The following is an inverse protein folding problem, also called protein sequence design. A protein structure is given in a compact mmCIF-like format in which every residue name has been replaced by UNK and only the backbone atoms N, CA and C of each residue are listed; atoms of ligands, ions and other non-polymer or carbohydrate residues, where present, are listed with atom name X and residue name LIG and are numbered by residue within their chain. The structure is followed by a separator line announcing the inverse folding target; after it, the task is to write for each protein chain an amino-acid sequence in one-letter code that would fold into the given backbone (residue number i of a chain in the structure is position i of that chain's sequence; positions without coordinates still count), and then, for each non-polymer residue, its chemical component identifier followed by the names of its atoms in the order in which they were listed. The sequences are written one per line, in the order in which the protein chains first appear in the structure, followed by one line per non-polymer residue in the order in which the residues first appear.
data_IF_025423282923
#
_entry.id   IF_025423282923
#
_cell.length_a   1.000
_cell.length_b   1.000
_cell.length_c   1.000
_cell.angle_alpha   90.00
_cell.angle_beta   90.00
_cell.angle_gamma   90.00
#
_symmetry.space_group_name_H-M   'P 1'
#
loop_
_entity.id
_entity.type
_entity.pdbx_description
1 polymer ?
#
# COMPACT_ATOMS: atom_id res chain seq x y z
N UNK A 1 -1.74 -8.10 4.50
CA UNK A 1 -2.11 -7.10 5.24
C UNK A 1 -3.07 -6.78 6.61
N UNK A 2 -4.14 -7.03 5.93
CA UNK A 2 -5.39 -7.23 7.17
C UNK A 2 -6.65 -7.80 6.31
N UNK A 3 -8.27 -7.90 7.24
CA UNK A 3 -9.03 -8.80 5.90
C UNK A 3 -9.35 -7.28 5.68
N UNK A 4 -8.94 -5.39 6.09
CA UNK A 4 -9.81 -4.64 5.07
C UNK A 4 -9.19 -3.78 4.30
N UNK A 5 -7.42 -4.39 3.96
CA UNK A 5 -5.94 -3.75 3.74
C UNK A 5 -5.41 -4.92 2.77
N UNK A 6 -5.56 -3.65 1.56
CA UNK A 6 -4.98 -4.52 0.38
C UNK A 6 -3.81 -3.94 -0.29
N UNK A 7 -2.87 -4.78 -0.73
CA UNK A 7 -2.19 -4.05 -2.35
C UNK A 7 -2.75 -4.31 -3.51
N UNK A 8 -2.63 -3.10 -4.44
CA UNK A 8 -3.20 -3.47 -5.78
C UNK A 8 -2.05 -2.38 -6.68
N UNK A 9 -1.62 -3.04 -7.61
CA UNK A 9 -1.46 -2.29 -9.05
C UNK A 9 -2.12 -2.36 -10.22
N UNK A 10 -1.89 -0.85 -10.30
CA UNK A 10 -3.28 -0.21 -11.14
C UNK A 10 -2.64 0.53 -12.34
N UNK A 11 -3.04 1.08 -13.64
CA UNK A 11 -2.28 2.18 -14.43
C UNK A 11 -3.40 3.56 -14.10
N UNK A 12 -3.21 4.60 -13.97
CA UNK A 12 -3.72 5.97 -14.03
C UNK A 12 -3.07 6.76 -14.55
N UNK A 13 -3.83 6.84 -15.44
CA UNK A 13 -3.46 8.27 -16.57
C UNK A 13 -2.04 8.17 -16.96
N UNK A 14 -2.15 6.34 -17.62
CA UNK A 14 -0.16 5.78 -18.25
C UNK A 14 1.02 5.64 -17.13
N UNK A 15 0.09 6.27 -15.48
CA UNK A 15 1.58 6.26 -14.98
C UNK A 15 1.19 4.74 -13.70
N UNK A 16 1.66 3.48 -13.53
CA UNK A 16 1.67 2.83 -12.89
C UNK A 16 1.68 2.84 -11.60
N UNK A 17 1.25 2.34 -10.61
CA UNK A 17 0.95 3.05 -9.38
C UNK A 17 0.82 1.73 -8.45
N UNK A 18 1.60 1.56 -7.19
CA UNK A 18 1.19 0.83 -6.19
C UNK A 18 0.44 1.16 -5.16
N UNK A 19 -0.87 1.01 -4.82
CA UNK A 19 -1.79 1.03 -4.01
C UNK A 19 -2.16 0.53 -2.77
N UNK A 20 -1.69 1.19 -1.48
CA UNK A 20 -1.72 0.11 -0.20
C UNK A 20 -2.66 0.84 0.55
N UNK A 21 -4.04 0.38 0.77
CA UNK A 21 -5.22 0.79 0.72
C UNK A 21 -6.31 0.14 1.72
N UNK A 22 -6.99 0.63 2.85
CA UNK A 22 -8.14 -0.02 3.37
C UNK A 22 -8.90 0.15 2.42
N UNK A 23 -10.07 -0.78 2.33
CA UNK A 23 -11.13 -0.81 1.88
C UNK A 23 -12.39 -1.22 2.90
N UNK A 24 -13.65 -1.07 2.48
CA UNK A 24 -14.94 -0.86 3.33
C UNK A 24 -15.76 -1.99 2.20
N UNK A 25 -16.75 -2.40 2.86
CA UNK A 25 -18.04 -2.80 2.02
C UNK A 25 -19.23 -2.61 1.98
N UNK A 26 -20.03 -2.43 1.31
CA UNK A 26 -21.33 -1.43 1.22
C UNK A 26 -22.05 -2.48 -0.09
N UNK A 27 -23.21 -3.02 0.45
CA UNK A 27 -24.08 -3.90 -0.62
C UNK A 27 -23.29 -5.16 -1.00
N UNK A 28 -22.30 -5.71 -0.70
CA UNK A 28 -21.37 -6.78 -0.96
C UNK A 28 -20.51 -6.03 -2.01
N UNK A 29 -20.51 -5.36 -2.54
CA UNK A 29 -19.07 -4.29 -3.01
C UNK A 29 -18.17 -3.97 -1.91
N UNK A 30 -17.08 -4.16 -2.74
CA UNK A 30 -15.96 -4.04 -2.08
C UNK A 30 -15.18 -2.20 -2.38
N UNK A 31 -15.44 -1.70 -1.74
CA UNK A 31 -15.12 -0.31 -2.22
C UNK A 31 -13.54 0.28 -1.46
N UNK A 32 -12.59 1.61 -2.25
CA UNK A 32 -11.70 1.81 -1.97
C UNK A 32 -12.14 2.81 -0.75
N UNK A 33 -11.12 3.21 0.54
CA UNK A 33 -11.74 3.73 1.60
C UNK A 33 -10.36 5.07 1.70
N UNK A 34 -11.17 6.14 2.20
CA UNK A 34 -10.02 7.26 1.80
C UNK A 34 -8.42 6.79 2.63
N UNK A 35 -8.39 5.60 3.92
CA UNK A 35 -7.21 5.66 4.49
C UNK A 35 -6.48 4.97 3.60
N UNK A 36 -5.22 5.24 2.76
CA UNK A 36 -4.53 4.13 2.12
C UNK A 36 -3.87 5.72 1.58
N UNK A 37 -2.37 5.18 0.69
CA UNK A 37 -1.48 5.91 -0.40
C UNK A 37 -0.98 4.83 -1.59
N UNK A 38 -1.13 5.50 -2.92
CA UNK A 38 -0.96 4.86 -4.01
C UNK A 38 0.41 5.69 -4.17
N UNK A 39 1.65 4.75 -4.07
CA UNK A 39 2.89 5.02 -4.27
C UNK A 39 3.31 4.91 -6.21
N UNK A 40 3.90 5.37 -6.68
CA UNK A 40 4.56 5.90 -7.84
C UNK A 40 6.10 4.47 -7.59
N UNK A 41 6.30 4.18 -8.94
CA UNK A 41 7.04 3.65 -9.23
C UNK A 41 8.30 3.74 -8.11
N UNK A 42 8.76 5.17 -8.38
CA UNK A 42 10.14 5.92 -7.64
C UNK A 42 10.24 5.75 -6.00
N UNK A 43 8.77 6.00 -6.29
CA UNK A 43 8.64 5.62 -3.99
C UNK A 43 8.49 4.34 -3.93
N UNK A 44 7.80 3.57 -4.61
CA UNK A 44 7.62 1.96 -4.43
C UNK A 44 9.44 1.58 -4.76
N UNK A 45 10.28 2.03 -5.52
CA UNK A 45 11.60 1.44 -5.33
C UNK A 45 12.29 1.79 -4.55
N UNK A 46 12.16 3.30 -3.61
CA UNK A 46 12.62 3.73 -2.24
C UNK A 46 12.08 3.23 -1.46
N UNK A 47 10.75 2.54 -1.46
CA UNK A 47 10.52 1.85 -0.05
C UNK A 47 11.26 0.66 -0.10
N UNK A 48 11.30 0.04 -1.09
CA UNK A 48 12.18 -1.24 -1.12
C UNK A 48 13.85 -1.51 -0.93
N UNK A 49 14.10 -0.04 -1.19
CA UNK A 49 15.77 0.22 -0.66
C UNK A 49 15.84 0.14 0.88
N UNK A 50 14.87 0.43 1.35
CA UNK A 50 14.42 1.24 2.97
C UNK A 50 14.06 -0.22 3.82
N UNK A 51 13.60 -1.49 3.05
CA UNK A 51 12.77 -2.70 3.82
C UNK A 51 13.89 -3.47 4.70
N UNK A 52 14.79 -3.23 4.56
CA UNK A 52 16.31 -3.48 5.80
C UNK A 52 15.99 -3.28 7.03
N UNK A 53 16.34 -1.74 6.42
CA UNK A 53 16.33 -0.60 7.32
C UNK A 53 15.14 -0.72 8.39
N UNK A 54 14.04 -0.78 7.84
CA UNK A 54 12.49 -0.76 8.57
C UNK A 54 12.69 -2.14 9.16
N UNK A 55 13.15 -3.28 8.87
CA UNK A 55 12.82 -3.94 9.24
C UNK A 55 13.79 -4.53 10.78
N UNK A 56 15.06 -3.74 10.40
CA UNK A 56 15.97 -3.47 11.92
C UNK A 56 15.80 -2.43 12.79
N UNK A 57 14.09 -1.75 12.47
CA UNK A 57 13.86 -0.69 13.40
C UNK A 57 12.90 -1.30 13.92
N UNK A 58 11.89 -2.31 13.80
CA UNK A 58 10.61 -2.75 13.93
C UNK A 58 11.17 -3.86 15.07
N UNK A 59 12.01 -4.93 14.99
CA UNK A 59 12.82 -5.18 15.23
C UNK A 59 13.47 -4.73 17.11
N UNK A 60 13.70 -3.65 16.57
CA UNK A 60 14.41 -2.83 18.12
C UNK A 60 12.86 -2.31 18.97
N UNK A 61 12.02 -2.17 18.43
CA UNK A 61 10.89 -1.47 19.02
C UNK A 61 9.55 -2.73 19.49
N UNK A 62 9.64 -3.55 18.84
CA UNK A 62 9.17 -4.48 18.98
C UNK A 62 9.66 -5.58 20.37
#
# INVERSE_FOLDING_TARGET
ISKNRKVSVRKWRGQVLVDIREYWYKGGECLPGKKGISLTMDQWNVLQEHVKQIDSAVQRVN
#
